data_IF_805443642462
#
_entry.id   IF_805443642462
#
_cell.length_a   1.000
_cell.length_b   1.000
_cell.length_c   1.000
_cell.angle_alpha   90.00
_cell.angle_beta   90.00
_cell.angle_gamma   90.00
#
_symmetry.space_group_name_H-M   'P 1'
#
loop_
_entity.id
_entity.type
_entity.pdbx_description
1 polymer ?
#
# COMPACT_ATOMS: atom_id res chain seq x y z
N UNK A 1 -16.83 21.42 -19.66
CA UNK A 1 -15.34 21.30 -18.58
C UNK A 1 -15.72 20.68 -17.08
N UNK A 2 -14.84 19.96 -16.33
CA UNK A 2 -15.80 19.40 -15.75
C UNK A 2 -15.46 20.59 -14.28
N UNK A 3 -16.88 20.63 -13.49
CA UNK A 3 -16.76 21.75 -12.41
C UNK A 3 -15.91 21.57 -11.05
N UNK A 4 -14.76 22.07 -11.18
CA UNK A 4 -13.44 21.55 -10.26
C UNK A 4 -13.95 22.87 -8.91
N UNK A 5 -14.89 22.91 -9.11
CA UNK A 5 -15.69 23.75 -7.71
C UNK A 5 -16.32 23.16 -6.97
N UNK A 6 -16.67 21.66 -6.89
CA UNK A 6 -17.40 20.80 -6.24
C UNK A 6 -16.70 20.77 -4.87
N UNK A 7 -17.17 21.42 -3.64
CA UNK A 7 -16.77 21.52 -2.29
C UNK A 7 -16.46 20.01 -1.97
N UNK A 8 -16.87 18.83 -2.29
CA UNK A 8 -16.97 17.48 -2.13
C UNK A 8 -14.90 17.07 -2.50
N UNK A 9 -15.06 17.20 -3.97
CA UNK A 9 -13.81 17.46 -4.64
C UNK A 9 -12.54 18.31 -3.85
N UNK A 10 -12.51 19.07 -3.29
CA UNK A 10 -11.60 20.18 -2.77
C UNK A 10 -11.22 19.37 -0.88
N UNK A 11 -12.60 18.71 -0.73
CA UNK A 11 -12.20 17.87 0.70
C UNK A 11 -11.56 16.49 0.19
N UNK A 12 -12.06 15.88 -0.61
CA UNK A 12 -11.14 14.56 -1.10
C UNK A 12 -9.87 15.02 -1.72
N UNK A 13 -9.57 16.20 -2.36
CA UNK A 13 -8.10 16.69 -2.35
C UNK A 13 -7.17 16.34 -1.07
N UNK A 14 -7.70 17.60 -0.13
CA UNK A 14 -7.08 17.96 1.12
C UNK A 14 -6.93 16.61 1.85
N UNK A 15 -7.89 16.03 1.95
CA UNK A 15 -7.83 14.47 2.79
C UNK A 15 -6.75 13.60 2.43
N UNK A 16 -7.11 13.09 0.90
CA UNK A 16 -5.69 12.61 0.54
C UNK A 16 -4.11 13.01 0.10
N UNK A 17 -4.42 14.19 -0.33
CA UNK A 17 -2.76 14.62 -0.31
C UNK A 17 -2.52 15.15 1.46
N UNK A 18 -3.48 15.34 2.43
CA UNK A 18 -2.51 15.18 4.02
C UNK A 18 -2.40 14.08 4.61
N UNK A 19 -3.19 13.33 4.33
CA UNK A 19 -3.50 11.82 5.60
C UNK A 19 -2.86 11.06 4.39
N UNK A 20 -3.43 10.03 3.23
CA UNK A 20 -2.48 9.53 3.16
C UNK A 20 -1.04 9.22 2.53
N UNK A 21 -0.65 10.56 2.24
CA UNK A 21 0.68 11.07 1.71
C UNK A 21 1.27 12.15 2.23
N UNK A 22 0.72 13.30 2.53
CA UNK A 22 1.58 14.08 3.64
C UNK A 22 2.48 13.23 4.81
N UNK A 23 1.37 12.88 5.60
CA UNK A 23 1.66 12.45 7.22
C UNK A 23 2.45 11.09 6.96
N UNK A 24 1.97 9.89 5.93
CA UNK A 24 2.94 8.98 5.50
C UNK A 24 4.43 9.13 4.86
N UNK A 25 4.72 10.09 4.52
CA UNK A 25 5.69 10.29 3.72
C UNK A 25 6.50 11.23 5.23
N UNK A 26 5.88 12.00 6.18
CA UNK A 26 6.71 12.20 7.38
C UNK A 26 6.74 11.12 8.35
N UNK A 27 5.94 10.28 8.75
CA UNK A 27 6.41 8.58 9.09
C UNK A 27 7.46 8.15 8.86
N UNK A 28 7.42 8.34 6.78
CA UNK A 28 8.43 7.47 6.59
C UNK A 28 9.97 7.99 6.39
N UNK A 29 10.07 9.17 6.75
CA UNK A 29 10.96 10.02 6.96
C UNK A 29 11.83 9.61 8.30
N UNK A 30 10.74 9.65 9.68
CA UNK A 30 10.91 9.55 10.36
C UNK A 30 11.59 7.90 11.01
N UNK A 31 10.77 7.13 10.25
CA UNK A 31 10.80 5.50 10.04
C UNK A 31 12.61 5.15 9.72
N UNK A 32 12.84 5.69 8.67
CA UNK A 32 14.00 5.70 8.08
C UNK A 32 15.25 5.93 8.98
N UNK A 33 14.72 7.33 9.71
CA UNK A 33 15.87 7.51 10.60
C UNK A 33 16.19 7.16 11.88
N UNK A 34 15.15 6.26 12.60
CA UNK A 34 15.19 5.76 13.59
C UNK A 34 15.03 4.27 13.85
N UNK A 35 14.79 3.39 12.09
CA UNK A 35 14.66 1.61 11.72
C UNK A 35 15.03 1.21 10.97
N UNK A 36 15.95 2.24 10.06
CA UNK A 36 16.86 2.26 9.11
C UNK A 36 15.86 2.10 8.10
N UNK A 37 16.56 1.77 6.77
CA UNK A 37 15.62 1.13 5.46
C UNK A 37 15.64 -0.17 5.17
N UNK A 38 15.93 -1.06 6.01
CA UNK A 38 15.43 -2.52 6.04
C UNK A 38 14.21 -2.39 6.93
N UNK A 39 13.41 -1.71 7.85
CA UNK A 39 12.68 -1.76 8.07
C UNK A 39 11.18 -1.27 7.57
N UNK A 40 11.85 0.22 6.26
CA UNK A 40 10.79 0.53 5.57
C UNK A 40 10.73 -0.83 4.72
N UNK A 41 11.54 -1.04 4.05
CA UNK A 41 11.18 -2.35 3.01
C UNK A 41 10.77 -3.76 3.39
N UNK A 42 10.50 -3.83 4.65
CA UNK A 42 9.37 -5.00 5.22
C UNK A 42 7.93 -4.07 5.22
N UNK A 43 7.73 -2.89 5.24
CA UNK A 43 6.39 -2.16 5.47
C UNK A 43 6.04 -2.53 3.55
N UNK A 44 6.87 -2.22 2.52
CA UNK A 44 6.25 -2.50 1.41
C UNK A 44 5.71 -3.58 0.70
N UNK A 45 6.25 -4.78 1.95
CA UNK A 45 6.10 -6.54 1.40
C UNK A 45 4.51 -6.85 2.16
N UNK A 46 4.34 -5.66 2.75
CA UNK A 46 3.21 -6.57 3.71
C UNK A 46 1.66 -4.94 3.26
N UNK A 47 2.23 -4.29 1.84
CA UNK A 47 1.21 -3.69 1.46
C UNK A 47 0.46 -4.31 0.15
N UNK A 48 0.22 -5.56 -0.13
CA UNK A 48 -0.50 -6.42 -0.77
C UNK A 48 -1.43 -7.09 -0.15
N UNK A 49 -0.79 -7.61 1.43
CA UNK A 49 -2.22 -8.10 2.59
C UNK A 49 -2.95 -7.27 2.98
N UNK A 50 -2.64 -6.19 2.58
CA UNK A 50 -3.35 -5.14 3.72
C UNK A 50 -4.37 -4.63 2.29
N UNK A 51 -4.01 -4.13 1.05
CA UNK A 51 -5.21 -4.24 -0.21
C UNK A 51 -6.16 -5.46 -0.31
N UNK A 52 -5.84 -6.90 0.08
CA UNK A 52 -6.70 -7.72 -0.13
C UNK A 52 -7.80 -7.95 1.31
N UNK A 53 -6.81 -7.62 2.12
CA UNK A 53 -7.63 -7.70 3.53
C UNK A 53 -8.58 -6.29 4.07
N UNK A 54 -8.41 -4.98 3.39
CA UNK A 54 -9.24 -3.88 3.28
C UNK A 54 -10.33 -3.88 1.91
N UNK A 55 -10.18 -4.76 1.42
CA UNK A 55 -11.03 -4.99 0.01
C UNK A 55 -11.93 -6.11 0.61
N UNK A 56 -11.83 -7.15 1.22
CA UNK A 56 -12.71 -7.84 1.75
C UNK A 56 -13.74 -7.45 2.78
N UNK A 57 -12.89 -6.36 3.54
CA UNK A 57 -13.50 -5.93 5.02
C UNK A 57 -14.47 -4.93 4.63
N UNK A 58 -13.87 -3.33 3.66
CA UNK A 58 -14.35 -2.37 3.64
C UNK A 58 -15.40 -2.22 2.96
N UNK A 59 -14.75 -3.32 1.74
CA UNK A 59 -15.75 -3.45 0.09
C UNK A 59 -16.74 -4.77 -0.22
N UNK A 60 -16.90 -5.47 1.25
CA UNK A 60 -17.51 -6.34 1.21
C UNK A 60 -16.99 -7.44 -0.13
N UNK A 61 -16.04 -7.47 -1.17
CA UNK A 61 -16.09 -8.07 -2.48
C UNK A 61 -15.91 -9.76 -2.28
N UNK A 62 -17.02 -10.09 -3.33
CA UNK A 62 -16.65 -11.65 -2.96
C UNK A 62 -15.60 -11.92 -3.62
N UNK A 63 -14.42 -12.57 -3.57
CA UNK A 63 -13.18 -12.60 -4.10
C UNK A 63 -13.46 -14.21 -4.68
N UNK A 64 -13.57 -13.94 -6.13
CA UNK A 64 -13.96 -15.03 -7.44
C UNK A 64 -12.67 -16.01 -7.03
N UNK A 65 -12.50 -17.04 -7.66
CA UNK A 65 -11.26 -18.05 -7.53
C UNK A 65 -10.15 -17.29 -8.50
N UNK A 66 -10.30 -16.31 -9.53
CA UNK A 66 -9.27 -15.75 -10.21
C UNK A 66 -8.55 -14.65 -9.38
N UNK A 67 -9.06 -14.10 -8.75
CA UNK A 67 -8.70 -13.06 -7.50
C UNK A 67 -7.62 -13.86 -6.31
N UNK A 68 -8.08 -14.75 -5.87
CA UNK A 68 -7.06 -15.60 -4.91
C UNK A 68 -5.94 -16.22 -6.46
N UNK A 69 -5.84 -16.67 -7.38
CA UNK A 69 -4.80 -16.84 -8.25
C UNK A 69 -4.15 -15.40 -8.71
N UNK A 70 -4.65 -14.40 -8.94
CA UNK A 70 -4.43 -13.40 -8.76
C UNK A 70 -3.24 -12.94 -7.51
N UNK A 71 -3.71 -13.27 -6.41
CA UNK A 71 -3.15 -12.82 -4.70
C UNK A 71 -1.91 -13.51 -4.98
N UNK A 72 -1.96 -15.04 -5.34
CA UNK A 72 -1.07 -16.13 -4.95
C UNK A 72 -0.07 -15.44 -6.04
N UNK A 73 -0.42 -14.95 -7.35
CA UNK A 73 0.82 -14.50 -8.21
C UNK A 73 1.81 -13.48 -8.07
N UNK A 74 1.24 -12.40 -7.03
CA UNK A 74 1.48 -11.25 -6.42
C UNK A 74 2.49 -11.79 -5.38
N UNK A 75 1.87 -12.28 -4.08
CA UNK A 75 2.41 -12.84 -3.11
C UNK A 75 4.12 -13.20 -3.56
N UNK A 76 4.01 -14.36 -4.51
CA UNK A 76 4.84 -15.38 -4.94
C UNK A 76 5.69 -14.77 -5.44
N UNK A 77 5.49 -13.41 -5.86
CA UNK A 77 6.60 -12.92 -6.86
C UNK A 77 7.31 -11.49 -5.64
N UNK A 78 6.26 -10.96 -4.65
CA UNK A 78 7.10 -10.63 -3.82
C UNK A 78 7.91 -11.24 -2.88
N UNK A 79 7.98 -12.45 -2.65
CA UNK A 79 8.46 -13.49 -1.86
C UNK A 79 9.65 -13.72 -2.94
N UNK A 80 9.68 -13.79 -4.02
CA UNK A 80 10.56 -14.20 -4.83
C UNK A 80 11.99 -13.13 -4.94
N UNK A 81 11.45 -11.68 -4.81
CA UNK A 81 12.36 -10.86 -5.17
C UNK A 81 12.74 -10.80 -3.93
N UNK A 82 11.78 -11.07 -2.70
CA UNK A 82 12.66 -10.95 -0.92
C UNK A 82 13.74 -12.13 -0.91
N UNK A 83 13.55 -12.59 -1.09
CA UNK A 83 14.36 -14.14 -1.39
C UNK A 83 15.71 -13.82 -1.90
N UNK A 84 15.48 -13.41 -2.96
CA UNK A 84 16.87 -12.63 -3.84
C UNK A 84 17.45 -11.42 -2.79
N UNK A 85 17.43 -10.61 -2.64
CA UNK A 85 17.72 -9.29 -1.95
C UNK A 85 18.48 -9.86 -0.62
N UNK A 86 18.00 -10.87 0.12
CA UNK A 86 18.66 -11.73 1.22
C UNK A 86 19.53 -13.09 0.89
N UNK A 87 19.78 -13.33 -0.46
CA UNK A 87 20.37 -14.48 -0.77
C UNK A 87 21.74 -13.67 -1.70
N UNK A 88 21.63 -12.18 -1.79
CA UNK A 88 23.07 -11.59 -1.77
C UNK A 88 23.81 -10.92 -0.73
N UNK A 89 23.87 -11.17 0.17
CA UNK A 89 24.29 -10.81 1.60
C UNK A 89 25.40 -11.66 1.99
#
# INVERSE_FOLDING_TARGET
>A
MPEITSERATWALLYAGILPTGLAFLLRVVLIRSAGPIFMSLVAYIVPLWAILLGVILLNETLSFSTYIGAGIILSGVGLTQLRLRKKR
#
